data_IF_053899894427
#
_entry.id   IF_053899894427
#
_cell.length_a   1.000
_cell.length_b   1.000
_cell.length_c   1.000
_cell.angle_alpha   90.00
_cell.angle_beta   90.00
_cell.angle_gamma   90.00
#
_symmetry.space_group_name_H-M   'P 1'
#
loop_
_entity.id
_entity.type
_entity.pdbx_description
1 polymer ?
#
# COMPACT_ATOMS: atom_id res chain seq x y z
N UNK A 1 17.68 12.32 29.00
CA UNK A 1 16.53 11.46 28.40
C UNK A 1 16.24 10.31 29.21
N UNK A 2 14.60 10.95 29.40
CA UNK A 2 14.31 9.76 30.09
C UNK A 2 14.12 8.18 29.68
N UNK A 3 14.20 7.03 30.71
CA UNK A 3 14.29 5.93 30.28
C UNK A 3 13.18 5.87 29.73
N UNK A 4 11.47 6.24 29.71
CA UNK A 4 10.89 5.53 28.77
C UNK A 4 10.65 6.40 27.38
N UNK A 5 11.50 7.42 27.15
CA UNK A 5 11.88 7.70 25.78
C UNK A 5 13.15 7.08 24.95
N UNK A 6 14.05 7.00 25.83
CA UNK A 6 14.97 6.01 25.13
C UNK A 6 14.10 4.30 24.77
N UNK A 7 13.09 3.78 25.54
CA UNK A 7 12.85 2.42 25.04
C UNK A 7 11.71 2.72 23.98
N UNK A 8 11.30 3.95 23.80
CA UNK A 8 10.24 4.18 22.74
C UNK A 8 11.13 4.14 21.49
N UNK A 9 11.96 5.13 21.14
CA UNK A 9 13.27 5.38 20.14
C UNK A 9 13.83 4.02 19.87
N UNK A 10 13.94 3.07 20.29
CA UNK A 10 14.36 2.00 20.29
C UNK A 10 13.62 0.46 19.80
N UNK A 11 12.54 0.65 20.24
CA UNK A 11 11.41 -0.31 20.07
C UNK A 11 10.49 0.42 19.12
N UNK A 12 10.74 1.48 18.47
CA UNK A 12 9.64 3.03 17.31
C UNK A 12 9.38 1.56 16.18
N UNK A 13 10.03 0.99 14.98
CA UNK A 13 9.16 0.69 14.48
C UNK A 13 8.11 -0.74 14.93
N UNK A 14 9.20 -1.33 15.63
CA UNK A 14 7.93 -2.60 16.25
C UNK A 14 6.60 -2.11 16.66
N UNK A 15 6.72 -1.25 17.73
CA UNK A 15 5.61 -0.37 18.81
C UNK A 15 4.49 -0.03 17.25
N UNK A 16 5.41 0.92 16.82
CA UNK A 16 4.88 1.60 15.20
C UNK A 16 3.61 0.67 14.28
N UNK A 17 4.57 -0.54 13.65
CA UNK A 17 3.17 -1.60 13.26
C UNK A 17 2.37 -2.45 14.23
N UNK A 18 2.77 -2.13 15.79
CA UNK A 18 1.77 -3.03 16.52
C UNK A 18 0.70 -1.83 16.71
N UNK A 19 1.10 -1.15 16.73
CA UNK A 19 -0.43 0.12 16.71
C UNK A 19 -1.29 0.31 15.79
N UNK A 20 -0.51 0.40 14.74
CA UNK A 20 -1.03 0.24 13.40
C UNK A 20 -2.28 -0.95 13.23
N UNK A 21 -1.84 -2.67 13.50
CA UNK A 21 -2.55 -3.69 13.77
C UNK A 21 -3.83 -3.47 14.63
N UNK A 22 -3.26 -3.20 16.21
CA UNK A 22 -4.33 -2.33 17.46
C UNK A 22 -5.42 -1.77 16.52
N UNK A 23 -5.24 -0.40 16.14
CA UNK A 23 -5.87 0.56 15.36
C UNK A 23 -6.59 0.05 14.37
N UNK A 24 -7.00 -0.69 13.55
CA UNK A 24 -7.33 -1.05 12.24
C UNK A 24 -8.00 -2.53 12.24
N UNK A 25 -7.32 -3.66 12.84
CA UNK A 25 -7.78 -4.77 13.18
C UNK A 25 -9.35 -4.97 13.40
N UNK A 26 -9.82 -4.44 14.73
CA UNK A 26 -11.18 -4.43 15.17
C UNK A 26 -11.73 -4.37 14.15
N UNK A 27 -12.10 -3.36 13.31
CA UNK A 27 -12.41 -2.73 11.95
C UNK A 27 -12.88 -4.15 11.09
N UNK A 28 -11.20 -4.91 10.72
CA UNK A 28 -11.47 -5.47 9.66
C UNK A 28 -12.00 -7.14 9.78
N UNK A 29 -12.05 -7.77 12.03
CA UNK A 29 -12.69 -8.29 12.33
C UNK A 29 -14.30 -8.40 12.50
N UNK A 30 -14.42 -7.13 12.68
CA UNK A 30 -15.59 -6.82 12.98
C UNK A 30 -16.73 -6.88 11.14
N UNK A 31 -16.07 -6.48 10.56
CA UNK A 31 -16.32 -6.84 9.09
C UNK A 31 -16.49 -8.14 8.68
N UNK A 32 -15.31 -8.96 8.87
CA UNK A 32 -15.25 -10.40 8.63
C UNK A 32 -16.02 -11.29 9.71
N UNK A 33 -17.14 -10.72 10.60
CA UNK A 33 -17.81 -11.41 11.65
C UNK A 33 -17.03 -12.14 12.25
N UNK A 34 -15.91 -11.94 12.48
CA UNK A 34 -15.01 -12.88 13.59
C UNK A 34 -15.23 -12.17 15.34
N UNK A 35 -15.55 -10.87 14.57
CA UNK A 35 -15.51 -10.21 16.13
C UNK A 35 -16.98 -9.50 16.05
N UNK A 36 -17.89 -9.94 17.09
CA UNK A 36 -19.29 -9.89 17.07
C UNK A 36 -19.97 -8.44 17.36
N UNK A 37 -18.90 -7.50 16.80
CA UNK A 37 -18.76 -5.70 17.44
C UNK A 37 -19.12 -5.24 16.39
N UNK A 38 -20.63 -4.40 16.79
CA UNK A 38 -20.77 -3.51 15.82
C UNK A 38 -20.08 -1.97 16.19
N UNK A 39 -19.85 -1.42 15.48
CA UNK A 39 -18.77 -0.24 15.11
C UNK A 39 -19.46 0.67 14.65
N UNK A 40 -19.52 1.69 15.31
CA UNK A 40 -20.30 2.89 15.15
C UNK A 40 -20.03 3.51 13.73
N UNK A 41 -20.54 4.45 13.14
CA UNK A 41 -19.87 5.02 11.83
C UNK A 41 -18.84 5.70 11.90
N UNK A 42 -18.78 6.66 12.93
CA UNK A 42 -17.62 7.42 13.27
C UNK A 42 -16.57 6.92 13.61
N UNK A 43 -16.60 6.07 14.71
CA UNK A 43 -15.39 5.05 15.09
C UNK A 43 -15.09 4.34 13.99
N UNK A 44 -15.69 3.86 13.23
CA UNK A 44 -15.27 3.01 11.69
C UNK A 44 -14.29 4.18 11.16
N UNK A 45 -15.12 5.28 10.57
CA UNK A 45 -14.05 5.97 9.93
C UNK A 45 -12.69 6.42 10.29
N UNK A 46 -12.88 6.75 12.05
CA UNK A 46 -11.74 7.48 12.67
C UNK A 46 -10.65 5.80 12.63
N UNK A 47 -10.99 4.81 12.91
CA UNK A 47 -10.24 3.81 12.96
C UNK A 47 -9.59 3.33 11.56
N UNK A 48 -10.30 4.04 10.81
CA UNK A 48 -9.94 3.63 9.56
C UNK A 48 -8.38 4.45 8.95
N UNK A 49 -8.52 5.29 9.67
CA UNK A 49 -7.17 6.37 9.63
C UNK A 49 -6.17 5.58 10.68
N UNK A 50 -6.43 4.48 11.33
CA UNK A 50 -5.20 3.78 12.08
C UNK A 50 -4.14 3.97 11.40
N UNK A 51 -3.31 3.98 10.72
CA UNK A 51 -2.43 3.94 9.86
C UNK A 51 -1.65 5.36 10.23
N UNK A 52 -2.29 6.71 9.85
CA UNK A 52 -2.11 7.78 9.70
C UNK A 52 -1.59 8.29 11.49
N UNK A 53 -2.99 7.44 12.45
CA UNK A 53 -2.87 8.11 13.59
C UNK A 53 -1.43 6.98 14.60
N UNK A 54 -1.09 5.96 14.33
CA UNK A 54 -0.21 5.21 14.62
C UNK A 54 1.02 5.91 13.90
N UNK A 55 1.37 6.25 12.83
CA UNK A 55 2.67 7.14 12.46
C UNK A 55 2.76 8.17 12.79
N UNK A 56 1.83 9.31 12.88
CA UNK A 56 2.05 10.55 13.77
C UNK A 56 2.11 10.42 15.55
N UNK A 57 1.84 9.63 15.84
CA UNK A 57 1.75 9.08 17.31
C UNK A 57 3.28 9.15 18.05
N UNK A 58 3.46 7.62 17.07
CA UNK A 58 4.90 7.30 17.29
C UNK A 58 5.85 8.35 16.36
N UNK A 59 6.07 8.90 15.36
CA UNK A 59 6.61 9.94 15.11
C UNK A 59 6.98 11.48 16.25
N UNK A 60 5.73 11.91 16.49
CA UNK A 60 6.08 12.81 17.70
C UNK A 60 6.04 12.57 18.76
N UNK A 61 6.19 10.83 19.46
CA UNK A 61 6.76 10.85 20.47
C UNK A 61 8.20 10.38 20.46
N UNK A 62 8.84 10.11 18.99
CA UNK A 62 10.19 9.34 18.52
C UNK A 62 11.13 10.91 18.38
N UNK A 63 10.54 11.76 17.58
CA UNK A 63 11.60 12.92 16.57
C UNK A 63 10.47 14.23 16.85
N UNK A 64 9.32 14.11 18.25
CA UNK A 64 8.83 15.42 18.37
C UNK A 64 8.05 16.22 16.85
N UNK A 65 7.00 17.56 17.08
CA UNK A 65 6.81 18.24 15.88
C UNK A 65 7.97 18.20 14.48
N UNK A 66 8.82 18.45 14.95
CA UNK A 66 9.93 18.31 13.77
C UNK A 66 9.98 17.16 12.99
N UNK A 67 10.24 15.92 13.37
CA UNK A 67 9.56 14.65 12.86
C UNK A 67 8.25 14.74 11.74
N UNK A 68 7.42 14.84 12.95
CA UNK A 68 5.68 15.20 11.97
C UNK A 68 5.22 16.09 10.77
N UNK A 69 6.36 17.30 10.98
CA UNK A 69 6.20 18.10 10.21
C UNK A 69 6.92 17.99 9.03
N UNK A 70 8.03 16.86 9.09
CA UNK A 70 8.76 16.47 8.00
C UNK A 70 8.17 15.24 7.10
N UNK A 71 7.34 13.94 8.01
CA UNK A 71 6.63 13.41 7.68
C UNK A 71 5.43 13.91 6.98
N UNK A 72 4.22 14.83 7.53
CA UNK A 72 3.93 15.43 6.77
C UNK A 72 4.17 16.46 4.73
N UNK A 73 4.99 16.73 5.24
CA UNK A 73 5.72 17.72 3.99
C UNK A 73 6.21 16.82 3.01
N UNK A 74 6.50 15.19 3.38
CA UNK A 74 6.69 14.21 1.78
C UNK A 74 5.07 14.27 0.80
N UNK A 75 4.09 14.47 1.38
CA UNK A 75 2.86 14.76 1.07
C UNK A 75 3.11 16.04 -0.35
N UNK A 76 3.55 17.01 0.11
CA UNK A 76 4.28 18.47 -0.79
C UNK A 76 4.92 17.97 -1.61
N UNK A 77 5.54 16.76 -1.75
CA UNK A 77 6.57 16.50 -2.38
C UNK A 77 6.14 16.13 -4.23
N UNK A 78 5.57 17.20 -5.12
CA UNK A 78 4.88 17.12 -6.26
C UNK A 78 5.42 17.41 -7.28
N UNK A 79 6.83 18.07 -7.39
CA UNK A 79 7.92 18.33 -8.46
C UNK A 79 8.70 16.95 -8.66
N UNK A 80 8.04 15.99 -9.17
CA UNK A 80 9.33 15.08 -9.76
C UNK A 80 8.98 14.86 -11.32
N UNK A 81 9.42 14.14 -11.85
CA UNK A 81 9.36 14.09 -13.55
C UNK A 81 8.11 13.46 -13.85
N UNK A 82 7.37 13.63 -15.25
CA UNK A 82 6.03 13.29 -15.18
C UNK A 82 5.88 11.86 -15.83
N UNK A 83 7.13 11.78 -15.84
CA UNK A 83 6.84 9.93 -16.02
C UNK A 83 6.74 9.10 -14.44
N UNK A 84 7.01 9.51 -13.54
CA UNK A 84 6.54 9.07 -12.22
C UNK A 84 4.97 9.64 -12.46
N UNK A 85 4.21 10.21 -12.83
CA UNK A 85 2.79 10.00 -12.53
C UNK A 85 2.50 9.76 -13.60
N UNK A 86 2.93 9.25 -14.83
CA UNK A 86 1.98 8.10 -15.91
C UNK A 86 2.52 6.85 -15.04
N UNK A 87 3.66 6.14 -14.19
CA UNK A 87 3.46 5.32 -13.24
C UNK A 87 2.63 5.24 -12.27
N UNK A 88 2.31 6.30 -12.27
CA UNK A 88 1.37 6.19 -10.33
C UNK A 88 -0.35 6.11 -11.48
N UNK A 89 -0.43 6.52 -12.44
CA UNK A 89 -1.82 6.36 -12.98
C UNK A 89 -2.11 5.06 -13.62
N UNK A 90 -0.91 4.53 -14.17
CA UNK A 90 -1.26 3.96 -15.46
C UNK A 90 -0.74 2.39 -15.06
N UNK A 91 0.35 2.24 -14.30
CA UNK A 91 1.16 0.56 -14.64
C UNK A 91 -0.24 -0.20 -13.71
N UNK A 92 -0.69 -0.27 -12.40
CA UNK A 92 -1.49 -0.84 -12.53
C UNK A 92 -2.71 -0.71 -13.36
N UNK A 93 -3.35 -0.05 -14.04
CA UNK A 93 -4.41 -0.40 -15.06
C UNK A 93 -3.95 -1.52 -16.06
N UNK A 94 -2.65 -0.63 -16.40
CA UNK A 94 -2.36 -1.98 -17.39
C UNK A 94 -2.01 -2.83 -17.16
N UNK A 95 -1.34 -3.25 -16.04
CA UNK A 95 -0.80 -4.57 -15.50
C UNK A 95 -2.63 -5.59 -15.56
N UNK A 96 -3.69 -5.35 -15.03
CA UNK A 96 -5.36 -5.21 -14.48
C UNK A 96 -5.49 -5.60 -15.92
N UNK A 97 -5.62 -4.89 -16.70
CA UNK A 97 -6.28 -4.74 -18.03
C UNK A 97 -5.66 -6.01 -18.78
N UNK A 98 -4.18 -5.92 -19.04
CA UNK A 98 -3.02 -7.20 -19.42
C UNK A 98 -3.50 -8.25 -19.09
N UNK A 99 -4.41 -8.79 -17.42
CA UNK A 99 -4.12 -9.64 -16.69
C UNK A 99 -5.34 -10.81 -17.39
N UNK A 100 -6.67 -9.61 -17.50
CA UNK A 100 -7.78 -9.52 -17.98
C UNK A 100 -7.86 -10.40 -19.58
N UNK A 101 -7.32 -9.40 -20.36
CA UNK A 101 -6.88 -9.72 -21.90
C UNK A 101 -6.27 -11.29 -21.96
N UNK A 102 -5.34 -11.13 -20.93
CA UNK A 102 -4.76 -12.36 -21.16
C UNK A 102 -5.23 -13.68 -21.17
N UNK A 103 -5.97 -13.59 -20.09
CA UNK A 103 -6.94 -14.55 -19.39
C UNK A 103 -8.01 -14.98 -21.05
N UNK A 104 -8.74 -14.08 -20.96
CA UNK A 104 -9.57 -14.34 -21.99
C UNK A 104 -9.55 -14.56 -23.37
N UNK A 105 -8.49 -14.10 -23.58
CA UNK A 105 -7.29 -14.98 -25.24
C UNK A 105 -7.27 -16.22 -24.74
N UNK A 106 -6.46 -17.02 -23.50
CA UNK A 106 -6.31 -18.04 -23.23
C UNK A 106 -7.74 -18.99 -22.78
N UNK A 107 -8.16 -18.62 -22.14
CA UNK A 107 -9.59 -19.40 -22.16
C UNK A 107 -10.55 -19.57 -23.01
N UNK A 108 -10.41 -18.23 -24.01
CA UNK A 108 -11.44 -18.28 -25.13
C UNK A 108 -12.75 -17.97 -24.53
N UNK A 109 -13.12 -16.98 -23.67
CA UNK A 109 -13.93 -16.82 -22.82
C UNK A 109 -14.15 -15.09 -23.23
N UNK A 110 -15.63 -14.85 -23.36
CA UNK A 110 -15.24 -13.06 -23.27
C UNK A 110 -15.34 -12.40 -22.07
N UNK A 111 -14.99 -11.71 -21.97
CA UNK A 111 -14.66 -10.49 -20.80
C UNK A 111 -15.96 -10.58 -20.06
N UNK A 112 -16.18 -10.80 -19.25
CA UNK A 112 -17.65 -11.08 -17.82
C UNK A 112 -17.49 -9.31 -17.00
N UNK A 113 -18.03 -7.89 -17.04
CA UNK A 113 -17.97 -7.38 -15.82
C UNK A 113 -18.89 -6.90 -15.03
N UNK A 114 -19.87 -8.23 -15.01
CA UNK A 114 -20.94 -8.70 -14.01
C UNK A 114 -20.67 -8.52 -12.98
N UNK A 115 -19.73 -8.83 -12.82
CA UNK A 115 -19.01 -9.64 -11.29
C UNK A 115 -17.87 -8.69 -10.44
N UNK A 116 -17.84 -7.66 -11.34
CA UNK A 116 -16.77 -6.71 -10.83
C UNK A 116 -17.52 -6.18 -9.87
N UNK A 117 -16.65 -5.70 -8.83
CA UNK A 117 -17.15 -5.11 -7.14
C UNK A 117 -17.44 -3.54 -7.33
N UNK A 118 -17.27 -3.11 -8.22
CA UNK A 118 -17.65 -1.86 -8.57
C UNK A 118 -19.54 -2.03 -8.26
N UNK A 119 -19.86 -3.28 -8.79
CA UNK A 119 -21.43 -3.35 -9.40
C UNK A 119 -21.80 -3.41 -7.47
N UNK A 120 -20.78 -3.80 -6.63
CA UNK A 120 -22.06 -3.87 -5.25
C UNK A 120 -21.86 -2.37 -4.79
N UNK A 121 -20.84 -1.79 -5.01
CA UNK A 121 -20.58 -0.43 -4.31
C UNK A 121 -21.62 0.77 -5.45
N UNK A 122 -22.49 0.58 -6.49
CA UNK A 122 -22.72 1.63 -6.99
C UNK A 122 -24.36 1.29 -7.65
N UNK A 123 -24.47 -0.27 -7.47
CA UNK A 123 -25.29 -1.50 -8.21
C UNK A 123 -25.01 -2.06 -9.88
N UNK A 124 -26.05 -2.87 -9.74
CA UNK A 124 -25.47 -3.88 -11.10
C UNK A 124 -26.22 -2.98 -12.75
N UNK A 125 -26.57 -1.82 -12.37
CA UNK A 125 -27.76 -1.17 -13.79
C UNK A 125 -26.62 -0.29 -14.07
N UNK A 126 -25.46 0.25 -12.52
CA UNK A 126 -24.53 1.70 -12.69
C UNK A 126 -23.84 1.71 -14.18
N UNK A 127 -23.51 2.59 -14.89
CA UNK A 127 -22.76 3.10 -15.71
C UNK A 127 -21.02 3.42 -14.77
N UNK A 128 -20.61 2.37 -14.83
CA UNK A 128 -19.42 2.49 -14.07
C UNK A 128 -18.26 3.47 -14.65
N UNK A 129 -18.18 4.02 -15.66
CA UNK A 129 -17.21 4.57 -16.10
C UNK A 129 -17.69 6.31 -15.54
N UNK A 130 -18.30 6.85 -14.74
CA UNK A 130 -18.51 7.94 -14.29
C UNK A 130 -18.11 7.96 -13.14
N UNK A 131 -18.08 6.72 -12.25
CA UNK A 131 -17.99 6.68 -10.73
C UNK A 131 -16.71 6.21 -10.59
N UNK A 132 -15.26 5.79 -11.62
CA UNK A 132 -13.95 5.56 -11.92
C UNK A 132 -13.34 6.83 -11.10
N UNK A 133 -13.15 8.28 -11.65
CA UNK A 133 -12.33 9.05 -11.43
C UNK A 133 -13.34 9.66 -10.11
N UNK A 134 -14.32 9.69 -10.04
CA UNK A 134 -15.00 10.02 -7.95
C UNK A 134 -14.30 8.71 -7.07
N UNK A 135 -14.34 7.82 -7.75
CA UNK A 135 -13.70 6.53 -6.54
C UNK A 135 -12.30 6.75 -6.40
N UNK A 136 -11.40 6.68 -7.35
CA UNK A 136 -9.70 7.25 -7.20
C UNK A 136 -9.60 8.33 -6.67
N UNK A 137 -10.21 9.44 -6.56
CA UNK A 137 -10.08 10.28 -5.60
C UNK A 137 -10.57 10.26 -4.00
N UNK A 138 -11.27 9.57 -4.41
CA UNK A 138 -12.06 9.36 -2.70
C UNK A 138 -11.05 8.29 -2.06
N UNK A 139 -10.44 7.53 -2.99
CA UNK A 139 -9.59 6.52 -1.91
C UNK A 139 -8.18 6.81 -2.13
N UNK A 140 -7.49 7.89 -2.84
CA UNK A 140 -6.18 8.72 -2.57
C UNK A 140 -6.29 9.91 -1.74
N UNK A 141 -7.73 10.39 -1.25
CA UNK A 141 -7.83 10.89 0.14
C UNK A 141 -8.12 9.75 1.26
N UNK A 142 -8.88 8.82 1.24
CA UNK A 142 -9.37 7.60 2.32
C UNK A 142 -7.98 6.94 2.94
N UNK A 143 -7.79 6.51 1.56
CA UNK A 143 -6.27 5.18 2.43
C UNK A 143 -5.24 5.98 2.81
N UNK A 144 -4.81 5.78 4.37
CA UNK A 144 -4.63 6.26 4.55
C UNK A 144 -2.89 5.11 4.81
N UNK A 145 -2.22 4.17 4.15
CA UNK A 145 -1.70 2.96 4.53
C UNK A 145 -0.17 3.63 3.98
N UNK A 146 -0.38 4.45 3.10
CA UNK A 146 1.06 5.01 2.71
C UNK A 146 1.41 5.84 3.55
N UNK A 147 1.14 6.43 4.33
CA UNK A 147 1.84 7.22 5.51
C UNK A 147 2.75 6.18 6.41
N UNK A 148 1.84 5.39 7.03
CA UNK A 148 2.04 3.77 7.61
C UNK A 148 3.66 3.30 6.97
N UNK A 149 3.10 2.55 6.23
CA UNK A 149 4.12 1.96 5.56
C UNK A 149 5.47 2.46 4.87
N UNK A 150 5.13 3.72 3.57
CA UNK A 150 6.29 4.62 2.61
C UNK A 150 6.60 5.37 3.55
N UNK A 151 5.79 6.45 5.03
CA UNK A 151 6.34 7.49 5.49
C UNK A 151 6.84 7.00 6.54
N UNK A 152 6.20 6.06 7.50
CA UNK A 152 7.13 5.64 8.67
C UNK A 152 7.81 4.51 8.94
N UNK A 153 7.65 3.18 8.36
CA UNK A 153 8.41 2.14 7.92
C UNK A 153 9.50 1.70 7.33
N UNK A 154 9.10 2.21 5.77
CA UNK A 154 10.05 2.03 5.46
C UNK A 154 11.15 2.81 5.28
N UNK A 155 11.51 4.01 5.98
CA UNK A 155 12.44 4.45 5.94
C UNK A 155 13.59 3.89 7.00
N UNK A 156 12.81 3.64 8.29
CA UNK A 156 13.43 2.79 9.35
C UNK A 156 13.95 1.74 9.29
N UNK A 157 13.35 0.80 8.10
CA UNK A 157 13.85 -0.41 7.69
C UNK A 157 15.08 -0.04 6.57
N UNK A 158 14.82 0.73 5.64
CA UNK A 158 16.40 0.74 4.89
C UNK A 158 17.21 1.61 5.36
N UNK A 159 17.49 2.33 6.80
CA UNK A 159 18.33 2.42 7.95
C UNK A 159 19.32 1.18 8.08
N UNK A 160 18.67 0.21 7.93
CA UNK A 160 18.98 -1.39 8.39
C UNK A 160 19.45 -2.26 7.34
N UNK A 161 18.19 -2.07 6.53
CA UNK A 161 18.35 -3.26 5.22
C UNK A 161 18.48 -2.40 4.09
N UNK A 162 18.67 -3.37 2.88
CA UNK A 162 18.46 -2.48 1.27
C UNK A 162 17.42 -2.53 1.10
N UNK A 163 16.74 -2.02 -0.06
CA UNK A 163 15.49 -1.34 -0.15
C UNK A 163 14.73 -2.80 -0.58
N UNK A 164 15.50 -3.64 -1.51
CA UNK A 164 14.29 -4.83 -1.48
C UNK A 164 14.18 -5.89 -0.07
N UNK A 165 15.15 -6.08 0.54
CA UNK A 165 14.49 -6.53 1.98
C UNK A 165 13.78 -5.75 2.80
N UNK A 166 13.94 -4.43 2.75
CA UNK A 166 12.73 -3.57 3.47
C UNK A 166 11.46 -4.00 2.51
N UNK A 167 11.63 -4.19 1.36
CA UNK A 167 10.13 -4.28 0.86
C UNK A 167 9.28 -5.63 0.63
N UNK A 168 10.23 -6.79 0.70
CA UNK A 168 9.60 -7.94 1.03
C UNK A 168 9.72 -7.87 2.98
N UNK A 169 10.06 -7.41 3.66
CA UNK A 169 9.63 -7.50 4.92
C UNK A 169 8.29 -6.57 5.04
N UNK A 170 8.30 -5.08 4.37
CA UNK A 170 6.91 -4.63 4.26
C UNK A 170 5.85 -5.74 3.46
N UNK A 171 6.24 -6.06 2.54
CA UNK A 171 5.54 -6.95 1.76
C UNK A 171 4.31 -8.13 3.00
N UNK A 172 5.44 -8.59 3.44
CA UNK A 172 5.07 -9.50 4.65
C UNK A 172 4.11 -9.08 5.17
N UNK A 173 4.70 -8.29 6.07
CA UNK A 173 3.58 -7.82 7.00
C UNK A 173 2.28 -7.07 6.53
N UNK A 174 2.26 -6.33 5.83
CA UNK A 174 1.53 -6.18 5.03
C UNK A 174 0.26 -7.14 4.71
N UNK A 175 0.58 -8.23 3.93
CA UNK A 175 0.02 -9.07 3.42
C UNK A 175 -0.67 -9.55 4.75
N UNK A 176 -0.11 -9.67 5.92
CA UNK A 176 -0.69 -10.64 7.03
C UNK A 176 -1.27 -9.46 7.80
N UNK A 177 -1.20 -8.37 7.34
CA UNK A 177 -2.22 -7.27 7.90
C UNK A 177 -3.95 -6.94 7.26
N UNK A 178 -3.49 -7.89 5.66
CA UNK A 178 -5.11 -7.88 5.31
C UNK A 178 -5.56 -9.03 5.68
N UNK A 179 -4.90 -10.34 6.61
CA UNK A 179 -5.72 -11.48 6.68
C UNK A 179 -7.18 -11.73 7.16
N UNK A 180 -7.67 -10.78 8.04
CA UNK A 180 -9.00 -10.51 8.50
C UNK A 180 -9.95 -10.71 6.79
N UNK A 181 -9.71 -9.73 6.08
CA UNK A 181 -10.55 -9.57 4.67
C UNK A 181 -10.46 -11.40 4.16
N UNK A 182 -10.02 -12.55 4.20
CA UNK A 182 -9.65 -14.07 4.29
C UNK A 182 -10.88 -14.73 4.76
N UNK A 183 -11.34 -14.16 6.19
CA UNK A 183 -12.25 -14.63 7.18
C UNK A 183 -13.92 -14.26 6.54
N UNK A 184 -13.51 -13.38 5.90
CA UNK A 184 -15.09 -12.89 5.27
C UNK A 184 -15.79 -14.01 4.62
N UNK A 185 -17.04 -14.39 5.26
CA UNK A 185 -17.89 -15.53 4.48
C UNK A 185 -17.99 -15.47 2.88
N UNK A 186 -17.76 -16.38 2.40
CA UNK A 186 -17.54 -16.21 0.89
C UNK A 186 -16.71 -15.85 0.10
N UNK A 187 -15.79 -15.38 0.80
CA UNK A 187 -14.33 -15.11 0.06
C UNK A 187 -13.38 -16.11 -0.36
N UNK A 188 -13.39 -16.27 -1.38
CA UNK A 188 -12.66 -17.83 -1.90
C UNK A 188 -11.36 -17.32 -2.48
N UNK A 189 -10.57 -16.07 -2.38
CA UNK A 189 -9.62 -15.90 -3.11
C UNK A 189 -8.51 -16.47 -2.00
N UNK A 190 -7.50 -17.61 -3.04
CA UNK A 190 -6.29 -17.80 -2.09
C UNK A 190 -4.86 -16.93 -1.54
N UNK A 191 -5.29 -17.07 -0.12
CA UNK A 191 -4.35 -16.50 0.81
C UNK A 191 -2.99 -16.12 -0.16
N UNK A 192 -2.18 -17.58 0.05
CA UNK A 192 -1.38 -17.40 -0.70
C UNK A 192 -0.67 -16.90 -1.80
N UNK A 193 -1.80 -16.50 -2.64
CA UNK A 193 -1.53 -15.91 -3.75
C UNK A 193 -1.53 -14.19 -3.56
N UNK A 194 -2.84 -14.36 -2.77
CA UNK A 194 -2.42 -12.63 -2.30
C UNK A 194 -1.30 -12.07 -1.46
N UNK A 195 -0.46 -12.98 -0.73
CA UNK A 195 0.74 -12.91 -0.36
C UNK A 195 1.17 -12.58 -0.87
N UNK A 196 1.82 -13.23 -2.23
CA UNK A 196 3.09 -13.51 -3.38
C UNK A 196 2.68 -12.07 -4.04
N UNK A 197 1.30 -11.63 -4.06
CA UNK A 197 1.13 -9.96 -4.35
C UNK A 197 1.27 -9.12 -3.85
N UNK A 198 1.38 -8.89 -3.10
CA UNK A 198 1.31 -7.93 -2.32
C UNK A 198 2.76 -7.69 -1.77
N UNK A 199 3.88 -8.86 -1.93
CA UNK A 199 5.57 -8.83 -1.58
C UNK A 199 6.01 -8.21 -2.87
N UNK A 200 5.44 -8.85 -4.20
CA UNK A 200 5.77 -7.80 -5.81
C UNK A 200 5.10 -6.23 -5.61
N UNK A 201 3.89 -5.94 -5.21
CA UNK A 201 3.51 -4.73 -5.01
C UNK A 201 4.48 -3.74 -4.35
N UNK A 202 5.11 -4.65 -3.07
CA UNK A 202 5.87 -3.24 -1.95
C UNK A 202 7.19 -3.33 -2.61
N UNK A 203 7.71 -4.32 -3.81
CA UNK A 203 8.98 -3.75 -4.24
C UNK A 203 8.31 -2.46 -5.13
N UNK A 204 7.33 -2.84 -5.82
CA UNK A 204 6.67 -2.14 -6.94
C UNK A 204 6.71 -0.45 -6.06
N UNK A 205 6.30 -0.24 -4.61
CA UNK A 205 5.75 1.06 -4.38
C UNK A 205 7.19 1.46 -3.53
N UNK A 206 8.30 0.79 -2.81
CA UNK A 206 9.34 1.02 -2.77
C UNK A 206 10.43 1.42 -3.71
N UNK A 207 10.14 1.19 -4.76
CA UNK A 207 10.61 1.71 -6.50
C UNK A 207 10.26 3.21 -6.59
N UNK A 208 9.28 3.16 -6.54
CA UNK A 208 8.35 4.58 -7.03
C UNK A 208 8.79 5.76 -6.01
N UNK A 209 8.09 5.35 -4.78
CA UNK A 209 8.88 5.87 -3.18
C UNK A 209 10.27 6.77 -3.46
N UNK A 210 11.33 5.74 -3.38
CA UNK A 210 12.80 5.66 -3.50
C UNK A 210 13.04 7.13 -5.08
N UNK A 211 12.49 6.53 -6.13
CA UNK A 211 12.67 7.58 -7.19
C UNK A 211 11.86 8.59 -7.27
N UNK A 212 11.02 9.01 -6.76
CA UNK A 212 10.30 10.10 -6.24
C UNK A 212 10.49 11.07 -5.40
N UNK A 213 11.91 11.05 -4.87
CA UNK A 213 12.51 11.42 -3.42
C UNK A 213 11.23 11.56 -2.41
N UNK A 214 11.20 10.54 -2.35
CA UNK A 214 10.03 10.18 -0.96
C UNK A 214 9.04 10.91 -0.65
N UNK A 215 8.33 11.09 -2.55
CA UNK A 215 6.73 11.19 -2.58
C UNK A 215 5.95 10.28 -1.76
N UNK A 216 4.81 10.82 -0.43
CA UNK A 216 4.05 10.23 -0.46
C UNK A 216 2.78 10.62 -1.50
N UNK A 217 2.69 11.37 -1.69
CA UNK A 217 1.45 11.99 -2.63
C UNK A 217 1.71 10.89 -3.59
N UNK A 218 2.93 10.63 -4.41
CA UNK A 218 2.74 9.74 -5.73
C UNK A 218 2.63 8.29 -5.35
N UNK A 219 3.30 7.63 -4.30
CA UNK A 219 2.77 6.24 -3.67
C UNK A 219 1.10 6.55 -3.14
N UNK A 220 0.77 7.63 -2.79
CA UNK A 220 -0.84 7.44 -2.86
C UNK A 220 -1.55 7.50 -3.87
N UNK A 221 -1.58 7.84 -4.44
CA UNK A 221 -1.82 8.26 -5.87
C UNK A 221 -1.78 6.83 -7.04
N UNK A 222 -0.81 6.09 -6.54
CA UNK A 222 -0.44 4.62 -7.60
C UNK A 222 -1.11 3.92 -6.71
N UNK A 223 -1.43 3.55 -5.23
CA UNK A 223 -2.25 2.78 -4.37
C UNK A 223 -3.80 3.43 -4.89
N UNK A 224 -3.98 4.37 -4.64
CA UNK A 224 -5.20 4.78 -5.38
C UNK A 224 -6.01 3.98 -6.67
N UNK A 225 -5.10 4.38 -8.07
CA UNK A 225 -4.73 3.64 -8.74
C UNK A 225 -5.30 1.83 -8.83
N UNK A 226 -4.37 1.78 -8.31
CA UNK A 226 -4.58 -0.11 -7.97
C UNK A 226 -5.50 -0.48 -7.10
N UNK A 227 -6.19 -0.06 -6.32
CA UNK A 227 -7.39 -0.22 -5.63
C UNK A 227 -8.47 0.02 -6.98
N UNK A 228 -8.70 1.30 -7.19
CA UNK A 228 -9.55 1.66 -8.52
C UNK A 228 -9.38 0.64 -9.73
N UNK A 229 -8.42 0.03 -10.33
CA UNK A 229 -8.23 -0.93 -11.14
C UNK A 229 -9.07 -2.18 -10.89
N UNK A 230 -8.57 -2.67 -9.61
CA UNK A 230 -9.14 -3.77 -8.69
C UNK A 230 -10.80 -3.87 -8.60
N UNK A 231 -11.19 -2.55 -8.34
CA UNK A 231 -12.99 -2.52 -8.11
C UNK A 231 -13.82 -2.31 -9.79
N UNK A 232 -13.05 -1.81 -10.40
CA UNK A 232 -13.46 -1.86 -12.25
C UNK A 232 -13.29 -2.67 -13.16
N UNK A 233 -11.88 -3.45 -12.62
CA UNK A 233 -11.72 -4.51 -13.81
C UNK A 233 -11.78 -6.32 -13.35
N UNK A 234 -12.32 -6.73 -14.00
CA UNK A 234 -13.08 -8.15 -13.47
C UNK A 234 -11.49 -9.37 -13.41
N UNK A 235 -10.32 -8.68 -12.48
CA UNK A 235 -9.67 -9.86 -12.20
C UNK A 235 -10.08 -10.30 -11.49
N UNK A 236 -10.46 -10.15 -10.06
CA UNK A 236 -11.24 -11.06 -8.76
C UNK A 236 -12.36 -10.42 -8.78
N UNK A 237 -13.27 -12.01 -9.77
CA UNK A 237 -14.96 -11.62 -9.16
C UNK A 237 -15.11 -12.24 -7.44
N UNK A 238 -15.14 -10.96 -7.30
CA UNK A 238 -15.55 -11.38 -5.72
C UNK A 238 -17.18 -11.75 -5.51
N UNK A 239 -18.14 -11.82 -6.63
CA UNK A 239 -19.17 -12.08 -6.70
C UNK A 239 -19.68 -13.18 -7.36
N UNK A 240 -18.67 -13.93 -7.99
CA UNK A 240 -18.80 -15.38 -8.55
C UNK A 240 -18.01 -16.36 -8.15
N UNK A 241 -16.89 -15.42 -7.24
CA UNK A 241 -15.91 -16.32 -6.70
C UNK A 241 -14.94 -16.70 -7.90
N UNK A 242 -14.75 -16.63 -8.85
CA UNK A 242 -13.67 -16.85 -9.58
C UNK A 242 -13.59 -16.55 -10.94
N UNK A 243 -12.48 -15.76 -11.15
CA UNK A 243 -11.56 -15.06 -11.99
C UNK A 243 -10.08 -15.66 -11.60
N UNK A 244 -10.03 -16.81 -11.31
CA UNK A 244 -8.56 -16.92 -10.83
C UNK A 244 -7.51 -17.31 -11.75
N UNK A 245 -7.89 -17.48 -13.08
CA UNK A 245 -6.77 -17.19 -14.00
C UNK A 245 -6.27 -15.75 -14.41
N UNK A 246 -7.70 -14.87 -14.16
CA UNK A 246 -7.15 -13.15 -14.62
C UNK A 246 -6.18 -12.71 -13.42
N UNK A 247 -6.44 -13.18 -11.73
CA UNK A 247 -5.77 -12.95 -10.99
C UNK A 247 -4.39 -13.42 -11.13
N UNK A 248 -4.33 -14.91 -11.25
CA UNK A 248 -2.82 -15.28 -11.43
C UNK A 248 -1.77 -14.62 -12.72
N UNK A 249 -2.32 -13.96 -13.57
CA UNK A 249 -2.24 -13.34 -15.18
C UNK A 249 -1.34 -12.44 -14.21
N UNK A 250 -2.71 -11.42 -13.38
CA UNK A 250 -1.89 -10.20 -12.64
C UNK A 250 -0.67 -10.24 -11.83
N UNK A 251 -1.00 -11.50 -11.07
CA UNK A 251 0.48 -11.82 -10.02
C UNK A 251 1.62 -12.23 -10.79
N UNK A 252 2.08 -12.84 -11.59
CA UNK A 252 2.44 -13.32 -12.68
C UNK A 252 2.82 -11.87 -13.33
N UNK A 253 2.62 -10.97 -13.82
CA UNK A 253 2.84 -9.38 -14.15
C UNK A 253 3.03 -8.39 -13.46
N UNK A 254 3.08 -8.56 -11.74
CA UNK A 254 3.77 -8.22 -11.13
C UNK A 254 4.83 -8.59 -10.75
N UNK A 255 5.00 -9.96 -10.53
CA UNK A 255 5.99 -10.47 -10.34
C UNK A 255 7.20 -9.91 -11.44
N UNK A 256 7.04 -10.18 -12.56
CA UNK A 256 7.34 -9.82 -14.12
C UNK A 256 8.44 -7.80 -13.79
N UNK A 257 7.41 -7.00 -13.29
CA UNK A 257 7.59 -6.11 -13.16
C UNK A 257 8.63 -5.96 -12.54
N UNK A 258 8.93 -6.59 -10.82
CA UNK A 258 9.18 -6.19 -10.08
C UNK A 258 10.63 -6.85 -10.06
N UNK A 259 10.91 -8.01 -10.87
CA UNK A 259 12.00 -8.58 -11.05
C UNK A 259 13.14 -7.44 -11.87
N UNK A 260 11.99 -6.94 -13.26
CA UNK A 260 12.39 -6.00 -14.11
C UNK A 260 13.07 -4.74 -13.02
N UNK A 261 12.06 -4.25 -12.04
CA UNK A 261 12.79 -3.13 -11.38
C UNK A 261 13.72 -3.45 -10.47
N UNK A 262 13.92 -4.90 -10.01
CA UNK A 262 15.29 -5.15 -9.12
C UNK A 262 16.26 -5.51 -10.07
N UNK A 263 16.49 -5.89 -11.26
CA UNK A 263 17.35 -5.99 -12.00
C UNK A 263 18.16 -4.90 -13.00
N UNK A 264 17.67 -3.67 -12.93
CA UNK A 264 17.16 -2.28 -13.28
C UNK A 264 17.65 -1.37 -12.63
N UNK A 265 17.17 -1.37 -11.18
CA UNK A 265 17.47 -0.49 -10.30
C UNK A 265 18.55 -0.94 -9.27
N UNK A 266 18.83 -2.45 -9.84
CA UNK A 266 19.53 -2.51 -8.14
C UNK A 266 18.75 -2.97 -6.89
N UNK A 267 19.27 -3.87 -6.19
CA UNK A 267 18.17 -4.97 -4.83
C UNK A 267 18.74 -3.60 -4.16
N UNK A 268 19.75 -2.85 -3.75
CA UNK A 268 20.24 -1.95 -2.47
C UNK A 268 19.38 -1.06 -2.03
N UNK A 269 19.02 -0.32 -3.45
CA UNK A 269 18.12 0.89 -3.16
C UNK A 269 16.82 1.19 -4.08
N UNK A 270 16.97 0.18 -4.87
CA UNK A 270 15.74 0.13 -6.09
C UNK A 270 15.95 1.65 -6.90
N UNK A 271 16.71 1.85 -6.90
CA UNK A 271 17.01 3.27 -7.87
C UNK A 271 18.42 3.50 -8.49
N UNK A 272 18.37 4.21 -9.61
CA UNK A 272 19.57 4.39 -10.55
C UNK A 272 19.70 5.74 -9.94
N UNK A 273 19.18 6.67 -9.19
CA UNK A 273 19.21 7.92 -8.45
C UNK A 273 20.33 7.94 -7.61
N UNK A 274 21.86 8.68 -8.04
CA UNK A 274 22.53 8.56 -6.86
C UNK A 274 22.34 9.05 -5.40
N UNK A 275 22.26 8.81 -4.48
CA UNK A 275 21.54 8.93 -2.97
C UNK A 275 21.83 10.93 -3.16
N UNK A 276 20.61 11.21 -3.46
CA UNK A 276 20.81 12.63 -2.69
C UNK A 276 20.38 12.41 -1.52
N UNK A 277 21.20 12.69 -0.62
CA UNK A 277 21.48 12.64 0.98
C UNK A 277 20.94 12.49 1.79
N UNK A 278 19.85 11.60 1.56
CA UNK A 278 19.38 10.77 3.08
C UNK A 278 19.80 10.80 3.90
N UNK A 279 21.20 10.12 3.45
CA UNK A 279 22.45 9.90 4.86
C UNK A 279 22.52 11.23 5.41
N UNK A 280 22.65 12.65 4.90
CA UNK A 280 22.91 13.69 5.59
C UNK A 280 21.38 13.87 6.30
N UNK A 281 20.47 13.88 6.04
CA UNK A 281 19.02 13.96 7.02
C UNK A 281 19.27 12.93 7.50
N UNK A 282 19.83 12.04 7.70
CA UNK A 282 19.63 10.63 8.36
C UNK A 282 20.73 10.78 9.50
N UNK A 283 21.91 11.48 9.10
CA UNK A 283 23.01 11.46 9.82
C UNK A 283 22.45 13.08 10.92
N UNK A 284 22.17 13.74 10.42
CA UNK A 284 21.34 15.06 10.79
C UNK A 284 20.19 14.92 12.00
N UNK A 285 19.73 13.67 11.68
CA UNK A 285 18.81 13.28 12.37
C UNK A 285 19.24 12.35 13.46
N UNK A 286 20.27 11.84 13.27
CA UNK A 286 21.16 10.99 14.68
C UNK A 286 22.05 11.76 14.90
N UNK A 287 22.96 12.82 14.63
CA UNK A 287 23.42 14.01 15.69
C UNK A 287 22.33 14.82 16.74
N UNK A 288 21.34 14.98 16.35
CA UNK A 288 20.51 15.52 16.97
C UNK A 288 20.22 14.27 17.97
N UNK A 289 20.19 13.28 18.08
CA UNK A 289 20.04 12.37 18.97
C UNK A 289 20.94 11.94 19.91
N UNK A 290 22.22 12.45 19.48
CA UNK A 290 23.30 12.15 20.18
C UNK A 290 23.83 12.86 21.21
N UNK A 291 22.78 14.50 21.25
CA UNK A 291 23.27 15.47 21.78
C UNK A 291 21.95 15.84 23.05
#
# INVERSE_FOLDING_TARGET
>A
MNKTTAFLKRHALGLGILLMFVLTWPIDLANSGVLPLRIPFAVYILLGYGFVFASLIMTGLTLGKEGVSALLKRFLIWRVGWRWYLVAFLLYPVIFLSAVLLNAALSHTAIDFSGVFAHKIFGSSANLVVFILPFFLFDAIANGEEIGWRGYVLPRLQAKHSALVSSLIIGLIWGLWHFPKFLVPGNSSPFALFMVKVMADAILYTWLFNNTKGSLLLVTLFHASGNTAGVFLPVANTVTGNNLGALIFQVLLEIIVAILIVRSAGPARLSRQESIKIEERASDLQIQVSQ
#
